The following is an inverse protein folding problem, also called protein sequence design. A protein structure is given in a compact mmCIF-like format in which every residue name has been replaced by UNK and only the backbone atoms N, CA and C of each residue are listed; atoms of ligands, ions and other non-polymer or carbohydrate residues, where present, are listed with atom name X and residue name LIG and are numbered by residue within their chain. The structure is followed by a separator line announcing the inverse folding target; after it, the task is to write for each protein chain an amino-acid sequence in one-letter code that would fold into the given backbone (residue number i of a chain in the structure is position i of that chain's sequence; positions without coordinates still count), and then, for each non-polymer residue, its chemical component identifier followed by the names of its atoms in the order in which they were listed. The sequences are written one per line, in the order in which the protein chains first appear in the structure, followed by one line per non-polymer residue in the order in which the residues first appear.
data_IF_366992337508
#
_entry.id   IF_366992337508
#
_cell.length_a   1.000
_cell.length_b   1.000
_cell.length_c   1.000
_cell.angle_alpha   90.00
_cell.angle_beta   90.00
_cell.angle_gamma   90.00
#
_symmetry.space_group_name_H-M   'P 1'
#
loop_
_entity.id
_entity.type
_entity.pdbx_description
1 polymer ?
#
# COMPACT_ATOMS: atom_id res chain seq x y z
N UNK A 1 -9.54 -60.72 7.79
CA UNK A 1 -10.47 -60.14 6.16
C UNK A 1 -9.96 -58.97 5.61
N UNK A 2 -8.90 -58.25 6.30
CA UNK A 2 -8.11 -57.15 5.94
C UNK A 2 -7.20 -57.69 4.45
N UNK A 3 -6.83 -58.88 4.67
CA UNK A 3 -6.00 -59.57 3.62
C UNK A 3 -6.70 -59.15 2.08
N UNK A 4 -8.13 -59.96 2.40
CA UNK A 4 -8.88 -59.89 0.99
C UNK A 4 -9.02 -58.83 0.44
N UNK A 5 -9.36 -57.64 1.78
CA UNK A 5 -9.37 -56.49 0.96
C UNK A 5 -8.42 -55.26 0.20
N UNK A 6 -7.16 -56.28 0.67
CA UNK A 6 -5.89 -55.73 -0.21
C UNK A 6 -6.13 -55.12 -1.46
N UNK A 7 -6.24 -55.96 -2.47
CA UNK A 7 -6.35 -55.20 -3.33
C UNK A 7 -7.24 -54.45 -3.74
N UNK A 8 -8.32 -54.62 -3.18
CA UNK A 8 -10.02 -53.40 -3.60
C UNK A 8 -9.17 -51.90 -2.94
N UNK A 9 -8.35 -52.19 -1.48
CA UNK A 9 -7.64 -50.45 -0.86
C UNK A 9 -6.74 -50.55 -1.97
N UNK A 10 -5.95 -51.03 -2.88
CA UNK A 10 -5.39 -50.99 -3.76
C UNK A 10 -5.79 -49.60 -5.04
N UNK A 11 -6.99 -50.42 -5.76
CA UNK A 11 -7.64 -50.09 -6.61
C UNK A 11 -7.82 -48.78 -6.43
N UNK A 12 -8.24 -48.50 -4.85
CA UNK A 12 -9.13 -47.43 -4.96
C UNK A 12 -8.29 -46.49 -4.44
N UNK A 13 -7.03 -46.52 -3.87
CA UNK A 13 -6.37 -45.34 -3.62
C UNK A 13 -5.89 -45.30 -5.07
N UNK A 14 -5.35 -45.76 -5.89
CA UNK A 14 -5.05 -45.49 -7.16
C UNK A 14 -5.95 -44.93 -8.05
N UNK A 15 -7.45 -44.91 -7.79
CA UNK A 15 -8.43 -44.29 -8.57
C UNK A 15 -8.70 -42.66 -7.70
N UNK A 16 -8.50 -42.71 -6.57
CA UNK A 16 -8.61 -41.65 -5.61
C UNK A 16 -7.11 -40.59 -5.70
N UNK A 17 -6.19 -40.78 -6.16
CA UNK A 17 -4.83 -40.33 -6.41
C UNK A 17 -4.93 -39.65 -8.23
N UNK A 18 -5.27 -40.73 -8.85
CA UNK A 18 -5.98 -39.94 -10.27
C UNK A 18 -7.14 -38.96 -10.28
N UNK A 19 -7.95 -38.98 -9.52
CA UNK A 19 -9.66 -37.97 -9.07
C UNK A 19 -8.43 -36.63 -8.41
N UNK A 20 -7.14 -36.86 -7.73
CA UNK A 20 -6.94 -35.99 -7.22
C UNK A 20 -6.00 -35.42 -7.88
N UNK A 21 -5.08 -35.62 -8.94
CA UNK A 21 -4.53 -35.17 -10.21
C UNK A 21 -5.31 -34.62 -11.14
N UNK A 22 -6.55 -35.11 -11.29
CA UNK A 22 -7.65 -34.72 -12.50
C UNK A 22 -7.82 -33.38 -12.21
N UNK A 23 -8.67 -33.24 -10.59
CA UNK A 23 -9.07 -31.83 -10.19
C UNK A 23 -8.09 -31.01 -10.05
N UNK A 24 -6.42 -31.32 -9.58
CA UNK A 24 -5.38 -30.42 -9.63
C UNK A 24 -5.19 -29.53 -10.55
N UNK A 25 -5.11 -30.42 -11.91
CA UNK A 25 -5.29 -29.99 -13.38
C UNK A 25 -6.15 -29.05 -13.74
N UNK A 26 -7.41 -29.43 -13.52
CA UNK A 26 -8.55 -28.67 -13.73
C UNK A 26 -8.47 -27.02 -12.96
N UNK A 27 -8.43 -27.18 -11.73
CA UNK A 27 -8.65 -26.03 -11.15
C UNK A 27 -7.08 -24.81 -11.61
N UNK A 28 -6.09 -25.78 -11.50
CA UNK A 28 -4.63 -24.82 -12.02
C UNK A 28 -5.24 -24.11 -13.41
N UNK A 29 -5.36 -24.78 -14.65
CA UNK A 29 -5.48 -24.27 -15.20
C UNK A 29 -6.95 -22.85 -16.12
N UNK A 30 -7.78 -23.16 -14.61
CA UNK A 30 -8.86 -22.18 -14.41
C UNK A 30 -8.27 -21.15 -13.56
N UNK A 31 -6.83 -21.48 -12.54
CA UNK A 31 -6.39 -20.48 -11.77
C UNK A 31 -5.02 -19.69 -12.48
N UNK A 32 -4.92 -20.38 -13.65
CA UNK A 32 -3.66 -20.04 -14.42
C UNK A 32 -4.84 -18.47 -14.91
N UNK A 33 -5.99 -18.55 -15.97
CA UNK A 33 -6.50 -17.78 -16.01
C UNK A 33 -6.53 -16.11 -15.49
N UNK A 34 -6.49 -16.52 -14.02
CA UNK A 34 -6.74 -15.53 -12.71
C UNK A 34 -5.57 -15.24 -12.18
N UNK A 35 -5.01 -14.43 -12.49
CA UNK A 35 -3.79 -13.77 -12.43
C UNK A 35 -3.79 -13.56 -10.29
N UNK A 36 -4.99 -13.04 -10.40
CA UNK A 36 -5.62 -12.39 -8.73
C UNK A 36 -5.35 -13.83 -7.30
N UNK A 37 -4.74 -14.71 -7.61
CA UNK A 37 -4.79 -16.05 -6.77
C UNK A 37 -3.30 -16.98 -7.34
N UNK A 38 -2.31 -16.81 -6.55
CA UNK A 38 -1.26 -17.62 -6.52
C UNK A 38 -1.62 -19.35 -6.78
N UNK A 39 -1.21 -19.74 -7.69
CA UNK A 39 -1.01 -21.06 -8.48
C UNK A 39 -0.74 -22.34 -7.32
N UNK A 40 0.36 -21.53 -6.64
CA UNK A 40 1.39 -21.99 -5.69
C UNK A 40 0.77 -22.28 -4.48
N UNK A 41 1.30 -23.06 -3.38
CA UNK A 41 1.18 -23.23 -2.45
C UNK A 41 1.78 -22.14 -1.68
N UNK A 42 1.13 -21.86 -0.56
CA UNK A 42 1.45 -20.89 0.84
C UNK A 42 3.21 -21.09 0.79
N UNK A 43 3.61 -20.25 0.52
CA UNK A 43 5.37 -20.22 0.81
C UNK A 43 6.17 -20.62 0.08
N UNK A 44 5.76 -21.18 -1.67
CA UNK A 44 6.07 -20.82 -2.57
C UNK A 44 5.51 -20.31 -3.90
N UNK A 45 5.15 -19.00 -3.08
CA UNK A 45 4.37 -17.87 -4.52
C UNK A 45 4.99 -17.28 -4.97
N UNK A 46 6.69 -16.99 -4.40
CA UNK A 46 7.02 -16.35 -5.10
C UNK A 46 7.56 -17.42 -6.41
N UNK A 47 7.73 -18.51 -6.60
CA UNK A 47 7.62 -19.32 -7.47
C UNK A 47 7.01 -18.72 -8.85
N UNK A 48 5.64 -18.44 -8.46
CA UNK A 48 4.76 -17.77 -9.93
C UNK A 48 5.07 -16.32 -10.23
N UNK A 49 5.58 -16.28 -11.12
CA UNK A 49 6.01 -15.22 -11.94
C UNK A 49 4.49 -14.64 -12.26
N UNK A 50 3.45 -14.93 -12.39
CA UNK A 50 2.45 -14.12 -13.06
C UNK A 50 1.42 -13.74 -11.59
N UNK A 51 1.61 -14.04 -10.53
CA UNK A 51 1.04 -13.65 -8.80
C UNK A 51 2.05 -12.52 -9.15
N UNK A 52 3.16 -12.65 -8.76
CA UNK A 52 4.25 -12.12 -8.46
C UNK A 52 4.62 -10.61 -9.57
N UNK A 53 4.19 -10.44 -10.54
CA UNK A 53 4.02 -9.75 -11.54
C UNK A 53 2.65 -8.94 -11.12
N UNK A 54 1.84 -9.47 -11.50
CA UNK A 54 0.28 -8.79 -10.91
C UNK A 54 0.29 -8.03 -9.35
N UNK A 55 1.18 -8.68 -8.35
CA UNK A 55 1.37 -7.82 -7.44
C UNK A 55 2.15 -6.59 -7.70
N UNK A 56 3.38 -6.74 -8.16
CA UNK A 56 4.36 -5.31 -8.62
C UNK A 56 3.21 -4.71 -9.56
N UNK A 57 2.38 -4.85 -10.73
CA UNK A 57 1.52 -3.91 -10.93
C UNK A 57 0.66 -3.31 -9.97
N UNK A 58 0.09 -3.99 -9.28
CA UNK A 58 -0.78 -3.41 -8.30
C UNK A 58 0.06 -2.17 -7.37
N UNK A 59 1.11 -2.70 -6.79
CA UNK A 59 2.05 -1.72 -6.23
C UNK A 59 2.48 -0.56 -6.87
N UNK A 60 2.41 -0.75 -8.07
CA UNK A 60 3.02 -0.02 -9.42
C UNK A 60 1.98 1.08 -9.24
N UNK A 61 0.93 0.50 -9.63
CA UNK A 61 -0.81 1.53 -9.71
C UNK A 61 -1.13 1.90 -8.66
N UNK A 62 -0.76 1.52 -7.32
CA UNK A 62 -1.01 2.13 -6.12
C UNK A 62 -0.01 3.35 -6.11
N UNK A 63 1.16 3.63 -6.48
CA UNK A 63 2.22 4.73 -6.37
C UNK A 63 1.64 5.57 -6.82
N UNK A 64 1.39 5.40 -7.88
CA UNK A 64 0.96 6.09 -9.41
C UNK A 64 -0.09 7.38 -9.30
N UNK A 65 -1.46 5.88 -8.83
CA UNK A 65 -2.65 6.73 -8.93
C UNK A 65 -3.44 6.74 -7.34
N UNK A 66 -2.49 6.84 -6.18
CA UNK A 66 -2.58 7.38 -4.85
C UNK A 66 -3.07 8.71 -4.80
N UNK A 67 -4.49 8.78 -4.92
CA UNK A 67 -5.26 10.39 -4.88
C UNK A 67 -4.83 11.22 -3.66
N UNK A 68 -4.56 10.55 -2.79
CA UNK A 68 -4.05 11.39 -1.39
C UNK A 68 -2.61 11.89 -2.12
N UNK A 69 -1.76 11.22 -2.65
CA UNK A 69 -0.67 11.77 -2.69
C UNK A 69 -0.75 13.00 -4.00
N UNK A 70 -1.32 12.72 -4.91
CA UNK A 70 -1.82 13.59 -5.74
C UNK A 70 -2.29 14.89 -5.21
N UNK A 71 -3.79 14.92 -4.23
CA UNK A 71 -3.92 16.10 -3.66
C UNK A 71 -3.06 16.51 -3.44
N UNK A 72 -2.33 16.04 -2.26
CA UNK A 72 -0.88 16.75 -1.35
C UNK A 72 -0.08 17.25 -2.63
N UNK A 73 0.42 16.72 -3.20
CA UNK A 73 1.06 17.81 -4.30
C UNK A 73 0.21 18.92 -5.05
N UNK A 74 -0.36 18.64 -5.11
CA UNK A 74 -1.16 19.72 -6.14
C UNK A 74 -1.34 20.66 -4.95
N UNK A 75 -2.16 20.43 -3.79
CA UNK A 75 -1.92 21.85 -2.54
C UNK A 75 -0.75 22.15 -2.45
N UNK A 76 0.38 21.23 -1.96
CA UNK A 76 1.94 21.71 -1.97
C UNK A 76 2.20 22.67 -3.61
N UNK A 77 1.95 22.78 -4.40
CA UNK A 77 2.07 23.22 -5.79
C UNK A 77 1.69 24.62 -6.00
N UNK A 78 0.35 24.63 -5.52
CA UNK A 78 -0.63 25.67 -5.54
C UNK A 78 0.01 26.43 -4.62
N UNK A 79 0.16 26.28 -3.04
CA UNK A 79 0.80 27.43 -2.14
C UNK A 79 2.33 27.66 -2.51
N UNK A 80 2.89 26.86 -3.21
CA UNK A 80 4.10 27.92 -3.88
C UNK A 80 4.20 28.60 -4.58
N UNK A 81 3.54 28.22 -6.05
CA UNK A 81 3.12 29.23 -6.62
C UNK A 81 2.14 31.08 -6.35
N UNK A 82 1.55 30.37 -5.43
CA UNK A 82 0.79 31.29 -4.49
C UNK A 82 1.99 32.48 -3.87
N UNK A 83 2.65 31.75 -2.72
CA UNK A 83 3.86 32.07 -2.74
C UNK A 83 4.78 33.27 -3.64
N UNK A 84 5.23 32.35 -4.79
CA UNK A 84 5.99 33.23 -5.67
C UNK A 84 5.43 34.60 -6.41
N UNK A 85 4.19 34.15 -6.76
CA UNK A 85 3.43 35.13 -6.98
C UNK A 85 3.31 36.35 -6.17
N UNK A 86 3.18 36.45 -4.85
CA UNK A 86 3.30 37.22 -3.65
C UNK A 86 4.29 37.99 -3.67
N UNK A 87 5.72 37.14 -4.05
CA UNK A 87 7.17 37.66 -3.97
C UNK A 87 7.42 38.46 -5.02
N UNK A 88 6.93 38.33 -6.19
CA UNK A 88 6.92 39.47 -7.49
C UNK A 88 6.06 39.98 -7.59
N UNK A 89 5.33 39.87 -7.33
CA UNK A 89 3.73 41.71 -6.78
C UNK A 89 4.80 42.40 -5.81
N UNK A 90 5.27 42.73 -5.65
CA UNK A 90 6.43 44.07 -5.41
C UNK A 90 7.62 44.67 -6.03
N UNK A 91 6.90 45.11 -6.71
CA UNK A 91 7.67 46.95 -6.55
C UNK A 91 6.29 47.87 -6.22
N UNK A 92 5.53 48.30 -5.73
CA UNK A 92 4.40 49.09 -5.73
C UNK A 92 4.56 49.55 -4.54
N UNK A 93 4.83 50.56 -3.96
CA UNK A 93 4.14 51.57 -2.58
C UNK A 93 2.74 51.37 -2.81
N UNK A 94 2.27 51.93 -1.12
CA UNK A 94 1.00 51.92 -0.80
C UNK A 94 0.65 50.58 -0.69
N UNK A 95 0.55 49.89 0.40
CA UNK A 95 -0.58 48.90 1.13
C UNK A 95 -1.38 49.74 2.01
N UNK A 96 -2.66 49.69 2.18
CA UNK A 96 -3.85 50.16 2.90
C UNK A 96 -2.96 49.51 4.41
N UNK A 97 -3.03 49.91 5.06
CA UNK A 97 -2.58 49.06 7.04
C UNK A 97 -4.12 48.28 7.49
N UNK A 98 -4.37 47.41 7.18
CA UNK A 98 -5.10 46.16 7.29
C UNK A 98 -3.98 45.79 8.23
N UNK A 99 -4.31 45.96 9.48
CA UNK A 99 -3.47 45.40 10.32
C UNK A 99 -4.38 44.47 11.65
N UNK A 100 -3.85 43.26 10.13
CA UNK A 100 -4.21 41.87 10.51
C UNK A 100 -3.06 41.00 11.64
N UNK A 101 -3.75 40.72 12.81
CA UNK A 101 -2.71 40.03 13.90
C UNK A 101 -1.78 39.18 13.01
N UNK A 102 -0.36 39.70 12.95
CA UNK A 102 0.70 38.71 12.32
C UNK A 102 0.66 37.69 13.23
N UNK A 103 0.01 36.53 13.35
CA UNK A 103 0.01 35.76 14.02
C UNK A 103 1.14 34.41 13.09
N UNK A 104 2.27 34.36 13.96
CA UNK A 104 3.45 33.65 12.64
C UNK A 104 2.47 32.22 12.68
N UNK A 105 3.02 31.92 11.33
CA UNK A 105 2.37 30.60 10.66
C UNK A 105 3.36 29.44 11.39
N UNK A 106 4.32 29.50 12.05
CA UNK A 106 4.76 28.77 13.08
C UNK A 106 4.00 28.02 14.06
N UNK A 107 3.62 29.33 14.78
CA UNK A 107 2.58 29.38 16.11
C UNK A 107 1.47 28.52 15.76
N UNK A 108 0.76 28.88 14.29
CA UNK A 108 -0.26 28.23 14.15
C UNK A 108 -0.22 26.76 13.87
N UNK A 109 0.77 26.38 13.12
CA UNK A 109 1.16 24.85 12.61
C UNK A 109 1.95 24.38 14.13
N UNK A 110 2.45 24.89 15.43
CA UNK A 110 2.53 24.16 16.56
C UNK A 110 1.53 23.83 17.14
N UNK A 111 0.22 25.07 17.30
CA UNK A 111 -1.04 24.59 18.09
C UNK A 111 -1.56 23.66 17.69
N UNK A 112 -1.66 23.61 15.69
CA UNK A 112 -2.69 22.45 15.09
C UNK A 112 -1.80 21.12 15.29
N UNK A 113 -0.56 21.18 15.96
CA UNK A 113 -0.23 19.87 15.57
C UNK A 113 -0.08 19.03 17.56
N UNK A 114 -0.16 19.77 18.09
CA UNK A 114 -0.54 19.74 19.45
C UNK A 114 -2.07 19.31 19.35
N UNK A 115 -2.72 19.83 18.72
CA UNK A 115 -4.38 19.40 18.82
C UNK A 115 -4.67 18.03 18.63
N UNK A 116 -3.80 18.01 17.31
CA UNK A 116 -3.83 16.10 16.73
C UNK A 116 -3.23 15.43 16.99
N UNK A 117 -2.48 15.47 18.05
CA UNK A 117 -1.55 14.62 18.84
C UNK A 117 -2.38 14.62 20.23
N UNK A 118 -3.01 15.71 20.67
CA UNK A 118 -3.83 14.89 21.97
C UNK A 118 -5.18 14.01 21.61
N UNK A 119 -5.40 14.25 20.41
CA UNK A 119 -6.57 13.96 19.96
C UNK A 119 -6.25 12.10 19.35
N UNK A 120 -4.79 12.19 18.61
CA UNK A 120 -4.25 10.88 18.26
C UNK A 120 -3.04 10.37 19.12
N UNK A 121 -3.24 9.32 20.42
CA UNK A 121 -2.70 8.87 21.51
C UNK A 121 -1.34 8.49 20.54
N UNK A 122 -1.69 7.40 19.59
CA UNK A 122 -1.29 6.33 19.23
C UNK A 122 0.05 7.05 18.22
N UNK A 123 -0.32 8.25 17.59
CA UNK A 123 0.81 8.72 16.91
C UNK A 123 1.58 9.63 17.33
N UNK A 124 1.52 9.61 19.11
CA UNK A 124 2.07 10.08 20.19
C UNK A 124 3.85 9.05 20.29
N UNK A 125 3.17 7.96 20.03
CA UNK A 125 4.44 7.38 20.41
C UNK A 125 4.92 6.34 18.95
N UNK A 126 5.10 6.52 17.80
CA UNK A 126 5.16 6.73 16.54
C UNK A 126 6.07 7.66 16.19
N UNK A 127 5.82 9.02 16.39
CA UNK A 127 6.48 10.49 15.86
C UNK A 127 7.70 10.75 16.91
N UNK A 128 8.04 10.21 17.76
CA UNK A 128 9.11 10.01 18.64
C UNK A 128 9.96 9.03 18.14
N UNK A 129 9.13 7.86 17.87
CA UNK A 129 9.90 6.73 16.93
C UNK A 129 10.48 7.33 15.23
N UNK A 130 11.67 8.07 15.54
CA UNK A 130 12.54 7.45 14.43
C UNK A 130 13.96 8.00 14.04
N UNK A 131 14.80 7.18 13.38
CA UNK A 131 14.43 5.79 12.98
C UNK A 131 15.42 4.69 13.55
N UNK A 132 15.09 3.53 13.63
CA UNK A 132 15.73 2.94 13.58
C UNK A 132 16.51 2.01 12.09
N UNK A 133 17.29 2.13 11.97
CA UNK A 133 18.38 2.46 10.14
C UNK A 133 17.11 1.02 9.75
N UNK A 134 16.82 1.60 8.22
CA UNK A 134 17.43 0.45 7.18
C UNK A 134 18.87 -0.36 7.86
N UNK A 135 18.92 -1.27 8.22
CA UNK A 135 19.92 -1.96 8.38
C UNK A 135 19.34 -3.03 7.27
N UNK A 136 19.95 -2.53 5.62
CA UNK A 136 19.68 -3.71 4.88
C UNK A 136 21.10 -4.64 5.18
N UNK A 137 20.92 -5.70 6.29
CA UNK A 137 21.46 -6.74 5.84
C UNK A 137 20.73 -8.23 5.20
#
# INVERSE_FOLDING_TARGET
FSYFLFFHSVVVGLTSCLMRLFRSIIIGVWLVGRIDRPVMPKGYEQCDAGYTVWIGMLFQDHYHTNPILVCFCQILCDKLKQKKLSADSYPSMYKPLEMVPRMSSKARTRWFLLYTLLNNPSVQKIRKLKPLSYSVD
#
